data_IF_389946188283
#
_entry.id   IF_389946188283
#
_cell.length_a   1.000
_cell.length_b   1.000
_cell.length_c   1.000
_cell.angle_alpha   90.00
_cell.angle_beta   90.00
_cell.angle_gamma   90.00
#
_symmetry.space_group_name_H-M   'P 1'
#
loop_
_entity.id
_entity.type
_entity.pdbx_description
1 polymer ?
#
# COMPACT_ATOMS: atom_id res chain seq x y z
N UNK A 1 -28.70 7.27 -24.26
CA UNK A 1 -27.50 6.64 -25.51
C UNK A 1 -27.39 7.19 -26.50
N UNK A 2 -26.16 7.40 -26.86
CA UNK A 2 -25.65 7.87 -28.47
C UNK A 2 -26.89 7.49 -29.51
N UNK A 3 -26.81 8.44 -29.99
CA UNK A 3 -27.79 7.97 -31.69
C UNK A 3 -26.74 7.20 -32.49
N UNK A 4 -27.22 6.90 -33.24
CA UNK A 4 -26.25 5.84 -34.44
C UNK A 4 -25.42 6.67 -34.93
N UNK A 5 -25.98 8.23 -35.59
CA UNK A 5 -25.78 8.95 -36.38
C UNK A 5 -24.09 9.95 -35.09
N UNK A 6 -24.07 9.46 -34.07
CA UNK A 6 -23.54 10.21 -32.93
C UNK A 6 -22.01 8.76 -32.61
N UNK A 7 -22.73 8.15 -32.79
CA UNK A 7 -21.38 6.93 -32.92
C UNK A 7 -20.31 6.68 -34.10
N UNK A 8 -21.41 7.05 -35.39
CA UNK A 8 -20.55 7.18 -36.36
C UNK A 8 -19.67 9.01 -36.82
N UNK A 9 -20.03 9.50 -36.56
CA UNK A 9 -19.20 10.67 -35.74
C UNK A 9 -18.24 10.38 -35.29
N UNK A 10 -18.48 10.10 -33.51
CA UNK A 10 -17.01 10.16 -32.95
C UNK A 10 -16.61 8.37 -32.09
N UNK A 11 -17.34 7.97 -33.14
CA UNK A 11 -16.85 6.47 -32.31
C UNK A 11 -16.61 5.50 -30.94
N UNK A 12 -16.72 5.26 -30.79
CA UNK A 12 -16.56 4.14 -29.29
C UNK A 12 -15.26 4.53 -28.96
N UNK A 13 -14.70 4.91 -27.68
CA UNK A 13 -14.23 5.20 -26.96
C UNK A 13 -13.68 4.28 -25.34
N UNK A 14 -12.87 3.72 -25.55
CA UNK A 14 -12.66 2.53 -24.98
C UNK A 14 -12.59 3.50 -22.97
N UNK A 15 -13.26 2.71 -22.12
CA UNK A 15 -13.06 3.40 -20.89
C UNK A 15 -11.27 3.07 -20.21
N UNK A 16 -10.87 3.97 -19.82
CA UNK A 16 -9.52 3.47 -19.32
C UNK A 16 -9.66 3.29 -18.02
N UNK A 17 -9.21 1.99 -17.62
CA UNK A 17 -9.09 1.59 -16.57
C UNK A 17 -8.00 2.71 -15.19
N UNK A 18 -8.97 3.07 -14.47
CA UNK A 18 -7.82 3.38 -13.82
C UNK A 18 -7.08 2.46 -12.47
N UNK A 19 -5.58 3.21 -12.15
CA UNK A 19 -4.72 2.14 -11.55
C UNK A 19 -5.06 2.31 -9.97
N UNK A 20 -5.21 1.09 -9.40
CA UNK A 20 -5.66 1.48 -7.37
C UNK A 20 -5.03 2.24 -7.06
N UNK A 21 -3.17 2.75 -7.20
CA UNK A 21 -1.93 2.60 -6.84
C UNK A 21 -1.33 3.99 -7.12
N UNK A 22 -1.91 5.44 -7.63
CA UNK A 22 -1.67 6.40 -7.94
C UNK A 22 -0.33 6.66 -7.89
N UNK A 23 0.01 6.69 -6.53
CA UNK A 23 1.09 7.43 -6.30
C UNK A 23 2.53 6.62 -6.53
N UNK A 24 2.50 5.56 -7.05
CA UNK A 24 3.61 4.53 -7.58
C UNK A 24 3.62 4.93 -8.75
N UNK A 25 3.10 5.55 -9.18
CA UNK A 25 3.07 6.11 -11.18
C UNK A 25 4.39 4.94 -11.73
N UNK A 26 3.65 3.71 -12.50
CA UNK A 26 3.68 3.04 -13.33
C UNK A 26 4.92 1.91 -12.41
N UNK A 27 5.27 2.33 -11.10
CA UNK A 27 6.82 1.39 -10.42
C UNK A 27 5.57 0.39 -9.68
N UNK A 28 7.06 -0.84 -9.71
CA UNK A 28 6.20 -2.25 -8.40
C UNK A 28 5.79 -1.35 -7.17
N UNK A 29 7.37 -0.59 -6.73
CA UNK A 29 7.50 -0.30 -5.50
C UNK A 29 8.03 0.97 -5.38
N UNK A 30 8.03 1.65 -4.40
CA UNK A 30 8.73 3.19 -3.97
C UNK A 30 9.11 3.48 -2.56
N UNK A 31 10.47 3.46 -2.97
CA UNK A 31 10.70 4.33 -1.64
C UNK A 31 10.31 5.65 -0.96
N UNK A 32 10.18 5.62 0.45
CA UNK A 32 9.71 6.79 1.54
C UNK A 32 10.31 6.75 2.76
N UNK A 33 9.86 7.85 3.11
CA UNK A 33 10.15 8.15 4.51
C UNK A 33 8.72 8.34 5.26
N UNK A 34 8.79 7.59 6.44
CA UNK A 34 7.57 7.44 8.01
C UNK A 34 7.36 9.16 8.38
N UNK A 35 6.36 9.42 8.20
CA UNK A 35 6.11 10.75 9.16
C UNK A 35 5.56 10.79 10.24
N UNK A 36 4.86 9.65 10.31
CA UNK A 36 3.97 8.84 11.10
C UNK A 36 3.56 7.46 11.27
N UNK A 37 3.79 6.98 12.28
CA UNK A 37 3.37 5.79 12.41
C UNK A 37 2.29 5.39 14.12
N UNK A 38 1.40 4.83 13.62
CA UNK A 38 0.11 4.55 14.34
C UNK A 38 -0.75 3.40 13.85
N UNK A 39 -1.89 3.56 15.12
CA UNK A 39 -2.92 2.52 14.86
C UNK A 39 -3.72 2.62 14.51
N UNK A 40 -5.35 1.96 13.68
CA UNK A 40 -6.16 2.83 13.30
C UNK A 40 -7.13 1.37 13.27
N UNK A 41 -8.34 1.50 13.52
CA UNK A 41 -9.31 0.24 13.84
C UNK A 41 -10.02 -0.01 11.75
N UNK A 42 -10.25 -1.02 11.99
CA UNK A 42 -10.97 -1.30 10.49
C UNK A 42 -12.39 -0.91 10.58
N UNK A 43 -12.61 -1.08 9.32
CA UNK A 43 -14.57 -1.11 8.80
C UNK A 43 -15.48 -1.87 9.85
N UNK A 44 -16.44 -1.85 10.21
CA UNK A 44 -17.51 -2.59 10.91
C UNK A 44 -17.81 -3.32 9.75
N UNK A 45 -17.80 -5.15 10.25
CA UNK A 45 -17.99 -5.62 11.25
C UNK A 45 -16.55 -5.73 12.09
N UNK A 46 -15.75 -5.49 11.70
CA UNK A 46 -14.53 -5.77 12.35
C UNK A 46 -13.57 -5.17 13.01
N UNK A 47 -12.70 -5.55 14.35
CA UNK A 47 -12.56 -4.71 15.70
C UNK A 47 -10.78 -5.07 15.66
N UNK A 48 -9.75 -4.11 15.45
CA UNK A 48 -8.55 -4.61 16.24
C UNK A 48 -8.35 -3.19 15.98
N UNK A 49 -6.34 -3.68 16.26
CA UNK A 49 -5.48 -2.38 15.92
C UNK A 49 -4.99 -2.85 14.87
N UNK A 50 -4.90 -1.96 13.77
CA UNK A 50 -3.95 -2.04 12.29
C UNK A 50 -3.19 -1.11 12.70
N UNK A 51 -1.82 -1.73 12.31
CA UNK A 51 -0.49 -0.75 12.20
C UNK A 51 -0.73 0.13 11.46
N UNK A 52 -0.68 1.02 10.69
CA UNK A 52 -0.47 1.90 9.46
C UNK A 52 0.88 2.97 9.96
N UNK A 53 1.17 3.42 8.74
CA UNK A 53 2.10 4.53 8.61
C UNK A 53 2.01 5.35 7.63
N UNK A 54 1.78 6.72 7.93
CA UNK A 54 1.81 7.66 6.63
C UNK A 54 3.41 7.63 6.37
N UNK A 55 3.50 7.73 5.06
CA UNK A 55 5.16 7.76 4.46
C UNK A 55 4.85 8.64 3.27
N UNK A 56 6.08 9.67 3.23
CA UNK A 56 6.20 10.33 2.02
C UNK A 56 7.25 9.76 1.10
N UNK A 57 6.48 10.00 -0.66
CA UNK A 57 7.50 9.10 -1.55
C UNK A 57 8.36 9.74 -1.52
N UNK A 58 9.54 9.43 -2.56
CA UNK A 58 10.26 9.97 -3.30
C UNK A 58 9.67 11.12 -4.37
N UNK A 59 8.76 10.70 -4.50
CA UNK A 59 8.05 11.86 -5.81
C UNK A 59 7.33 12.77 -5.01
N UNK A 60 7.47 12.89 -3.38
CA UNK A 60 6.84 13.88 -2.88
C UNK A 60 5.30 13.88 -2.52
N UNK A 61 4.78 12.50 -2.70
CA UNK A 61 3.15 12.23 -2.60
C UNK A 61 3.11 11.16 -1.39
N UNK A 62 2.84 11.73 -0.09
CA UNK A 62 1.95 11.08 0.93
C UNK A 62 0.80 10.47 0.87
N UNK A 63 1.48 9.18 1.60
CA UNK A 63 0.22 7.76 1.43
C UNK A 63 0.41 7.64 2.97
N UNK A 64 -0.82 6.79 2.88
CA UNK A 64 -0.67 5.51 4.28
C UNK A 64 -0.64 4.63 3.52
N UNK A 65 0.01 3.69 4.65
CA UNK A 65 0.65 2.22 4.14
C UNK A 65 0.25 1.82 5.08
N UNK A 66 -0.17 0.46 4.58
CA UNK A 66 -0.34 -0.76 5.85
C UNK A 66 1.13 -1.52 6.83
N UNK A 67 0.94 -1.91 7.66
CA UNK A 67 2.72 -2.63 8.16
C UNK A 67 2.45 -4.03 8.60
N UNK A 68 2.69 -4.90 7.07
CA UNK A 68 1.81 -6.05 7.17
C UNK A 68 2.39 -7.13 8.88
N UNK A 69 2.45 -7.70 8.99
CA UNK A 69 3.12 -8.68 9.62
C UNK A 69 2.26 -8.45 11.43
N UNK A 70 3.04 -9.39 12.45
CA UNK A 70 3.17 -9.04 13.96
C UNK A 70 4.44 -8.46 14.25
N UNK A 71 3.73 -7.26 14.78
CA UNK A 71 5.11 -6.28 15.39
C UNK A 71 5.98 -5.50 14.25
N UNK A 72 6.54 -4.22 14.82
CA UNK A 72 7.35 -3.72 14.06
C UNK A 72 8.26 -3.17 14.15
N UNK A 73 9.37 -2.39 13.62
CA UNK A 73 10.02 -1.39 14.40
C UNK A 73 10.25 -0.47 13.61
N UNK A 74 9.61 0.18 13.03
CA UNK A 74 9.31 1.39 12.50
C UNK A 74 8.62 2.37 13.25
N UNK A 75 9.61 3.80 13.17
CA UNK A 75 9.08 4.92 13.94
C UNK A 75 8.92 5.84 12.38
N UNK A 76 8.95 7.31 13.67
CA UNK A 76 9.23 8.14 12.46
C UNK A 76 10.32 8.83 11.94
N UNK A 77 10.23 9.06 10.34
CA UNK A 77 11.79 9.13 10.16
C UNK A 77 12.56 7.67 9.58
N UNK A 78 11.58 6.53 9.92
CA UNK A 78 11.71 5.57 9.05
C UNK A 78 11.95 5.45 7.41
N UNK A 79 13.06 5.11 6.78
CA UNK A 79 12.99 5.14 5.47
C UNK A 79 12.23 3.58 5.11
N UNK A 80 11.25 3.28 4.21
CA UNK A 80 10.85 2.04 3.78
C UNK A 80 10.46 1.87 2.22
N UNK A 81 9.82 0.86 1.97
CA UNK A 81 9.87 0.76 0.64
C UNK A 81 8.16 0.26 0.87
N UNK A 82 7.30 0.84 -0.25
CA UNK A 82 5.75 0.33 -0.44
C UNK A 82 5.68 0.01 -1.66
N UNK A 83 4.67 -0.87 -1.43
CA UNK A 83 4.36 -1.20 -2.66
C UNK A 83 2.94 -1.43 -2.76
N UNK A 84 2.02 -1.55 -3.82
CA UNK A 84 0.61 -1.37 -4.38
C UNK A 84 -0.14 -2.34 -3.38
N UNK A 85 -1.38 -2.71 -3.07
CA UNK A 85 -2.54 -3.26 -2.45
C UNK A 85 -2.99 -2.87 -1.67
N UNK A 86 -4.63 -2.55 -1.90
CA UNK A 86 -5.40 -2.57 -0.76
C UNK A 86 -5.20 -3.41 0.54
N UNK A 87 -5.89 -2.40 1.61
CA UNK A 87 -6.26 -3.42 2.73
C UNK A 87 -7.85 -2.91 2.80
N UNK A 88 -8.59 -4.33 2.51
CA UNK A 88 -10.01 -3.83 2.48
C UNK A 88 -10.56 -3.33 4.02
N UNK A 89 -10.29 -3.59 4.70
CA UNK A 89 -10.53 -3.37 6.48
C UNK A 89 -10.37 -1.86 6.58
N UNK A 90 -9.61 -1.39 6.05
CA UNK A 90 -8.77 0.06 6.03
C UNK A 90 -9.53 1.33 5.14
N UNK A 91 -9.96 1.90 5.60
CA UNK A 91 -9.98 3.34 4.58
C UNK A 91 -9.22 3.92 3.93
N UNK A 92 -8.82 4.47 2.36
CA UNK A 92 -7.95 5.05 1.82
C UNK A 92 -6.56 4.64 2.12
N UNK A 93 -6.20 2.97 3.05
CA UNK A 93 -5.26 2.46 2.72
C UNK A 93 -5.40 1.48 1.47
N UNK A 94 -4.23 2.16 0.74
CA UNK A 94 -4.02 1.48 -0.97
C UNK A 94 -2.58 1.12 -0.83
N UNK A 95 -1.67 0.72 -0.17
CA UNK A 95 -0.53 0.20 -0.11
C UNK A 95 0.23 -0.49 0.87
N UNK A 96 0.97 -1.24 0.99
CA UNK A 96 1.72 -2.77 2.01
C UNK A 96 3.38 -1.82 2.14
N UNK A 97 3.42 -1.46 3.34
CA UNK A 97 5.32 -1.35 3.58
C UNK A 97 5.77 -3.02 3.38
N UNK A 98 6.83 -3.29 2.50
CA UNK A 98 7.38 -4.16 2.03
C UNK A 98 8.50 -4.82 3.75
N UNK A 99 8.46 -5.81 4.20
CA UNK A 99 9.36 -5.78 5.46
C UNK A 99 10.11 -6.81 4.87
N UNK A 100 11.36 -6.52 5.64
CA UNK A 100 12.47 -7.10 5.35
C UNK A 100 13.49 -6.50 4.43
N UNK A 101 12.97 -4.89 3.93
CA UNK A 101 13.97 -4.20 3.45
C UNK A 101 13.76 -2.91 3.84
N UNK A 102 15.01 -2.23 3.57
CA UNK A 102 15.77 -0.42 4.06
C UNK A 102 15.27 -0.66 5.93
N UNK A 103 14.84 0.20 6.40
CA UNK A 103 13.96 0.34 7.63
C UNK A 103 13.37 -0.52 8.42
N UNK A 104 12.53 -1.60 7.39
CA UNK A 104 11.63 -2.00 8.02
C UNK A 104 11.93 -4.12 8.05
N UNK A 105 12.39 -4.28 9.33
CA UNK A 105 12.63 -5.53 9.82
C UNK A 105 11.69 -6.70 9.48
N UNK A 106 11.98 -7.76 9.36
CA UNK A 106 11.02 -8.69 8.99
C UNK A 106 10.67 -9.45 10.23
N UNK A 107 9.51 -9.91 10.13
CA UNK A 107 8.80 -10.49 10.96
C UNK A 107 9.28 -11.65 12.01
N UNK A 108 9.88 -11.91 13.08
CA UNK A 108 10.56 -12.77 13.54
C UNK A 108 9.93 -13.65 13.59
N UNK A 109 10.57 -14.89 14.04
CA UNK A 109 9.84 -15.75 14.55
C UNK A 109 8.89 -16.48 13.80
N UNK A 110 8.65 -16.42 12.60
CA UNK A 110 7.88 -17.09 11.13
C UNK A 110 8.50 -18.15 10.37
N UNK A 111 7.79 -18.65 10.34
CA UNK A 111 8.20 -20.43 9.51
C UNK A 111 7.35 -20.49 8.62
N UNK A 112 6.72 -20.10 8.53
CA UNK A 112 5.46 -19.83 6.85
C UNK A 112 5.51 -19.02 6.04
N UNK A 113 5.25 -18.64 5.05
CA UNK A 113 5.14 -17.55 4.05
C UNK A 113 6.48 -16.67 5.05
N UNK A 114 7.45 -17.25 4.70
CA UNK A 114 8.23 -16.14 5.07
C UNK A 114 8.99 -14.41 4.08
N UNK A 115 8.92 -15.32 2.67
CA UNK A 115 8.88 -14.26 1.88
C UNK A 115 8.23 -12.80 2.24
N UNK A 116 7.11 -13.39 2.06
CA UNK A 116 6.15 -12.28 2.20
C UNK A 116 6.26 -11.27 3.13
N UNK A 117 6.72 -11.72 4.82
CA UNK A 117 7.09 -11.01 5.40
C UNK A 117 8.44 -10.57 5.99
N UNK A 118 9.51 -10.74 4.75
CA UNK A 118 10.85 -10.69 4.96
C UNK A 118 11.67 -11.55 6.08
N UNK A 119 10.89 -12.51 6.61
CA UNK A 119 11.96 -13.38 7.38
C UNK A 119 12.97 -14.25 6.56
N UNK A 120 13.84 -14.30 7.41
CA UNK A 120 15.34 -14.77 6.58
C UNK A 120 15.00 -16.72 7.22
N UNK A 121 15.18 -17.68 6.31
CA UNK A 121 15.16 -19.17 6.70
C UNK A 121 16.93 -19.33 7.25
N UNK A 122 16.73 -20.26 8.71
CA UNK A 122 17.57 -20.77 9.87
C UNK A 122 18.46 -21.44 8.94
#
# INVERSE_FOLDING_TARGET
MPTLNQLVRHGRRRVRSKTGAPALRSCPQKRGVCTRVYTTTPKKPNSALRKVARVRLTNGVEVTCYIPGEGHNLQEHSIVLIRGGRVKDLPGVRYHIVRGTLDASGVTGRKQSRSKYGTKSK
#
